data_IF_792231281552
#
_entry.id   IF_792231281552
#
_cell.length_a   1.000
_cell.length_b   1.000
_cell.length_c   1.000
_cell.angle_alpha   90.00
_cell.angle_beta   90.00
_cell.angle_gamma   90.00
#
_symmetry.space_group_name_H-M   'P 1'
#
loop_
_entity.id
_entity.type
_entity.pdbx_description
1 polymer ?
#
# COMPACT_ATOMS: atom_id res chain seq x y z
N UNK A 1 6.68 14.02 -22.71
CA UNK A 1 6.73 12.18 -22.14
C UNK A 1 4.99 12.23 -21.69
N UNK A 2 4.17 11.31 -22.02
CA UNK A 2 2.75 11.10 -21.45
C UNK A 2 2.79 11.08 -20.00
N UNK A 3 1.58 12.25 -19.30
CA UNK A 3 1.54 12.21 -17.67
C UNK A 3 0.38 11.51 -17.82
N UNK A 4 0.35 10.33 -16.84
CA UNK A 4 -0.31 9.32 -16.82
C UNK A 4 -1.28 9.76 -14.77
N UNK A 5 -2.62 10.14 -14.90
CA UNK A 5 -3.48 10.59 -13.65
C UNK A 5 -3.88 9.38 -12.95
N UNK A 6 -3.25 8.62 -11.79
CA UNK A 6 -3.71 7.78 -11.39
C UNK A 6 -4.76 8.34 -10.13
N UNK A 7 -6.30 7.92 -10.13
CA UNK A 7 -7.23 8.36 -9.51
C UNK A 7 -7.49 7.09 -8.32
N UNK A 8 -7.15 7.72 -7.01
CA UNK A 8 -7.08 7.15 -5.80
C UNK A 8 -8.33 6.47 -5.45
N UNK A 9 -9.24 7.43 -5.64
CA UNK A 9 -10.46 7.27 -5.15
C UNK A 9 -11.28 5.82 -5.36
N UNK A 10 -10.71 5.71 -7.00
CA UNK A 10 -11.55 4.27 -7.12
C UNK A 10 -10.73 3.14 -6.84
N UNK A 11 -9.76 2.74 -6.09
CA UNK A 11 -8.73 1.71 -5.52
C UNK A 11 -9.72 1.14 -4.87
N UNK A 12 -9.88 -0.15 -4.89
CA UNK A 12 -10.79 -0.99 -3.81
C UNK A 12 -10.29 -1.26 -2.30
N UNK A 13 -9.63 -1.23 -1.74
CA UNK A 13 -8.76 -1.47 -0.70
C UNK A 13 -9.13 -3.02 -0.25
N UNK A 14 -8.15 -3.76 -0.51
CA UNK A 14 -8.23 -5.52 0.37
C UNK A 14 -7.68 -5.18 1.78
N UNK A 15 -8.53 -6.56 2.21
CA UNK A 15 -8.11 -6.64 3.90
C UNK A 15 -6.94 -7.50 3.71
N UNK A 16 -6.26 -7.32 5.20
CA UNK A 16 -4.97 -7.83 5.55
C UNK A 16 -5.36 -9.26 5.93
N UNK A 17 -4.84 -10.16 5.57
CA UNK A 17 -5.13 -11.88 6.29
C UNK A 17 -5.06 -11.77 7.56
N UNK A 18 -4.74 -10.83 8.71
CA UNK A 18 -4.42 -10.58 10.03
C UNK A 18 -5.97 -9.93 10.37
N UNK A 19 -6.72 -9.38 9.08
CA UNK A 19 -7.50 -8.16 9.57
C UNK A 19 -7.57 -7.36 10.68
N UNK A 20 -6.44 -7.27 10.61
CA UNK A 20 -6.01 -5.91 11.31
C UNK A 20 -5.95 -4.23 10.76
N UNK A 21 -6.27 -4.30 9.21
CA UNK A 21 -5.77 -3.80 7.97
C UNK A 21 -6.60 -3.86 7.00
N UNK A 22 -6.31 -2.26 6.36
CA UNK A 22 -6.97 -2.64 4.48
C UNK A 22 -5.49 -1.82 3.57
N UNK A 23 -5.60 -2.39 2.31
CA UNK A 23 -4.76 -1.82 1.52
C UNK A 23 -5.17 -1.44 0.31
N UNK A 24 -4.45 -0.25 -0.41
CA UNK A 24 -5.06 0.01 -2.14
C UNK A 24 -3.72 0.25 -2.42
N UNK A 25 -3.52 -0.60 -3.37
CA UNK A 25 -1.94 -0.29 -4.32
C UNK A 25 -2.86 0.59 -5.76
N UNK A 26 -1.77 1.59 -5.35
CA UNK A 26 -1.77 2.97 -6.54
C UNK A 26 -0.68 2.75 -7.77
N UNK A 27 0.36 2.18 -7.48
CA UNK A 27 1.09 1.79 -8.46
C UNK A 27 2.44 0.97 -8.14
N UNK A 28 2.91 0.24 -9.41
CA UNK A 28 3.91 -0.99 -8.80
C UNK A 28 5.19 -0.84 -10.16
N UNK A 29 5.97 -1.01 -9.67
CA UNK A 29 7.14 -1.00 -11.25
C UNK A 29 7.58 -2.69 -10.62
N UNK A 30 8.98 -3.30 -11.05
CA UNK A 30 9.70 -4.01 -11.40
C UNK A 30 10.19 -4.26 -9.89
N UNK A 31 10.42 -3.42 -9.18
CA UNK A 31 11.03 -3.73 -7.64
C UNK A 31 10.24 -2.72 -6.61
N UNK A 32 9.25 -2.09 -7.48
CA UNK A 32 8.79 -0.79 -6.27
C UNK A 32 7.13 -0.87 -6.11
N UNK A 33 6.73 -0.24 -5.11
CA UNK A 33 5.66 -0.22 -5.14
C UNK A 33 4.82 1.26 -4.38
N UNK A 34 4.18 1.37 -4.68
CA UNK A 34 3.39 2.56 -3.82
C UNK A 34 2.14 2.69 -3.66
N UNK A 35 1.26 2.80 -2.33
CA UNK A 35 0.09 2.20 -1.88
C UNK A 35 -0.34 3.24 -0.21
N UNK A 36 -1.47 3.03 -0.32
CA UNK A 36 -2.40 3.33 0.78
C UNK A 36 -2.31 2.32 1.79
N UNK A 37 -2.10 2.23 3.09
CA UNK A 37 -2.39 1.19 4.31
C UNK A 37 -3.37 2.10 5.42
N UNK A 38 -4.55 1.39 5.41
CA UNK A 38 -5.57 1.67 6.83
C UNK A 38 -5.08 1.13 8.04
N UNK A 39 -4.92 1.34 8.86
CA UNK A 39 -4.67 0.84 9.91
C UNK A 39 -6.29 0.75 10.73
N UNK A 40 -6.72 -0.21 10.52
CA UNK A 40 -7.69 -0.61 11.87
C UNK A 40 -7.51 -1.10 13.20
N UNK A 41 -6.63 -1.50 13.22
CA UNK A 41 -6.05 -1.86 14.51
C UNK A 41 -4.54 -1.98 14.98
N UNK A 42 -4.04 -1.86 16.04
CA UNK A 42 -2.89 -2.08 16.45
C UNK A 42 -1.85 -3.42 16.10
N UNK A 43 -1.22 -3.55 15.15
CA UNK A 43 -0.77 -4.95 14.56
C UNK A 43 0.97 -5.07 14.49
N UNK A 44 1.58 -5.67 14.52
CA UNK A 44 2.72 -5.60 13.42
C UNK A 44 2.50 -5.45 12.37
N UNK A 45 3.73 -4.74 11.53
CA UNK A 45 3.54 -5.03 9.86
C UNK A 45 4.07 -6.20 9.60
N UNK A 46 3.78 -6.95 8.69
CA UNK A 46 4.76 -8.23 7.56
C UNK A 46 6.16 -7.21 7.35
N UNK A 47 6.99 -8.03 7.23
CA UNK A 47 8.74 -8.25 6.91
C UNK A 47 8.55 -8.24 5.49
N UNK A 48 9.51 -7.40 5.25
CA UNK A 48 9.86 -7.05 3.87
C UNK A 48 11.38 -7.03 3.36
N UNK A 49 11.81 -8.50 3.82
CA UNK A 49 13.55 -8.77 4.00
C UNK A 49 13.85 -7.86 2.62
N UNK A 50 14.71 -6.53 2.85
CA UNK A 50 16.13 -6.93 1.85
C UNK A 50 15.35 -5.25 1.21
N UNK A 51 14.11 -5.00 1.34
CA UNK A 51 13.57 -3.90 1.04
C UNK A 51 13.56 -2.59 1.88
N UNK A 52 13.62 -1.62 1.10
CA UNK A 52 13.92 0.05 2.08
C UNK A 52 12.30 0.16 2.02
N UNK A 53 12.20 0.88 2.92
CA UNK A 53 10.16 1.26 3.07
C UNK A 53 10.36 2.99 3.91
N UNK A 54 9.45 3.58 3.61
CA UNK A 54 9.08 5.11 3.67
C UNK A 54 7.84 5.03 3.82
N UNK A 55 7.32 5.44 5.01
CA UNK A 55 6.09 5.30 5.66
C UNK A 55 5.51 7.09 6.20
N UNK A 56 4.89 7.67 5.34
CA UNK A 56 4.23 9.31 6.09
C UNK A 56 2.84 9.04 6.47
N UNK A 57 2.02 9.76 7.70
CA UNK A 57 1.34 9.70 7.92
C UNK A 57 0.11 11.09 8.02
#
# INVERSE_FOLDING_TARGET
>A
MAHEQLSFATRLPSRWANGAGRKADIATGADWMVGFAFLDADAPFSDFKGQNRIITL
#
